data_IF_602667320575
#
_entry.id   IF_602667320575
#
_cell.length_a   1.000
_cell.length_b   1.000
_cell.length_c   1.000
_cell.angle_alpha   90.00
_cell.angle_beta   90.00
_cell.angle_gamma   90.00
#
_symmetry.space_group_name_H-M   'P 1'
#
loop_
_entity.id
_entity.type
_entity.pdbx_description
1 polymer ?
#
# COMPACT_ATOMS: atom_id res chain seq x y z
N UNK A 1 52.94 24.79 15.90
CA UNK A 1 51.92 23.88 16.83
C UNK A 1 50.32 23.89 15.87
N UNK A 2 50.29 22.83 15.36
CA UNK A 2 49.33 22.54 14.43
C UNK A 2 48.29 21.79 15.41
N UNK A 3 47.34 21.80 15.92
CA UNK A 3 46.21 21.41 16.43
C UNK A 3 45.33 20.28 15.14
N UNK A 4 45.93 19.03 15.15
CA UNK A 4 45.04 18.09 14.92
C UNK A 4 43.58 17.84 15.00
N UNK A 5 42.68 17.85 13.94
CA UNK A 5 41.45 18.31 14.01
C UNK A 5 41.19 16.77 14.39
N UNK A 6 40.64 16.44 15.43
CA UNK A 6 40.12 14.90 15.58
C UNK A 6 38.95 14.20 14.57
N UNK A 7 39.21 13.92 13.77
CA UNK A 7 37.81 13.40 13.07
C UNK A 7 36.55 12.91 13.58
N UNK A 8 35.52 13.36 13.51
CA UNK A 8 34.53 12.87 14.41
C UNK A 8 34.15 11.28 13.91
N UNK A 9 33.78 10.59 14.49
CA UNK A 9 33.53 8.83 14.20
C UNK A 9 32.17 8.90 13.41
N UNK A 10 32.73 8.03 12.46
CA UNK A 10 31.81 7.83 11.25
C UNK A 10 30.29 7.56 11.82
N UNK A 11 29.52 8.12 11.65
CA UNK A 11 28.24 8.11 12.11
C UNK A 11 27.55 6.68 11.93
N UNK A 12 28.17 5.49 12.38
CA UNK A 12 26.94 3.79 11.98
C UNK A 12 25.74 4.05 12.07
N UNK A 13 25.06 3.30 10.85
CA UNK A 13 23.45 2.96 10.75
C UNK A 13 23.89 1.27 11.19
N UNK A 14 23.05 1.87 12.61
CA UNK A 14 22.21 -0.04 12.93
C UNK A 14 21.34 -0.29 12.31
N UNK A 15 21.59 -1.65 12.56
CA UNK A 15 20.66 -2.80 11.76
C UNK A 15 19.56 -2.73 13.05
N UNK A 16 18.16 -2.52 12.49
CA UNK A 16 17.10 -2.23 13.28
C UNK A 16 15.97 -3.87 13.49
N UNK A 17 15.45 -4.21 14.43
CA UNK A 17 14.62 -4.79 14.48
C UNK A 17 13.36 -5.37 13.29
N UNK A 18 13.17 -4.43 13.00
CA UNK A 18 11.99 -4.74 11.77
C UNK A 18 12.87 -5.26 10.49
N UNK A 19 13.94 -4.49 10.09
CA UNK A 19 15.28 -5.18 9.05
C UNK A 19 15.32 -6.98 9.48
N UNK A 20 15.80 -7.04 10.81
CA UNK A 20 15.70 -8.44 11.13
C UNK A 20 14.86 -9.38 11.03
N UNK A 21 13.31 -9.18 11.33
CA UNK A 21 12.18 -9.59 10.82
C UNK A 21 11.88 -9.77 9.47
N UNK A 22 12.32 -8.96 8.96
CA UNK A 22 12.22 -8.92 6.95
C UNK A 22 13.13 -10.34 6.43
N UNK A 23 14.21 -10.47 7.17
CA UNK A 23 15.61 -11.44 6.72
C UNK A 23 14.83 -12.73 7.47
N UNK A 24 14.77 -12.62 8.45
CA UNK A 24 14.50 -13.88 8.79
C UNK A 24 12.85 -14.46 8.30
N UNK A 25 11.56 -13.63 7.95
CA UNK A 25 10.00 -13.67 7.11
C UNK A 25 10.74 -13.88 5.58
N UNK A 26 11.66 -13.74 4.99
CA UNK A 26 12.35 -13.67 3.73
C UNK A 26 13.27 -14.90 3.56
N UNK A 27 13.74 -15.56 4.76
CA UNK A 27 14.71 -16.50 4.71
C UNK A 27 16.23 -16.72 4.49
N UNK A 28 16.76 -15.03 4.63
CA UNK A 28 18.08 -14.74 4.11
C UNK A 28 18.48 -14.37 5.59
N UNK A 29 17.90 -14.55 6.64
CA UNK A 29 18.81 -14.52 7.86
C UNK A 29 19.48 -15.66 8.41
N UNK A 30 20.92 -14.31 8.75
CA UNK A 30 22.20 -15.51 9.43
C UNK A 30 21.97 -14.77 10.32
N UNK A 31 22.27 -15.58 11.15
CA UNK A 31 22.55 -15.41 12.80
C UNK A 31 23.86 -15.15 13.33
N UNK A 32 24.59 -15.79 12.29
CA UNK A 32 26.27 -15.49 12.50
C UNK A 32 26.77 -14.24 12.47
N UNK A 33 25.87 -13.17 11.51
CA UNK A 33 26.25 -11.60 10.76
C UNK A 33 24.99 -10.80 10.88
N UNK A 34 25.07 -10.76 12.56
CA UNK A 34 24.32 -9.74 13.18
C UNK A 34 25.13 -8.61 13.55
N UNK A 35 25.55 -7.07 13.14
CA UNK A 35 26.06 -6.68 13.92
C UNK A 35 25.04 -5.83 14.93
N UNK A 36 25.75 -6.13 16.50
CA UNK A 36 25.49 -4.98 17.13
C UNK A 36 24.23 -6.29 18.23
N UNK A 37 23.93 -7.56 17.68
CA UNK A 37 22.89 -8.26 18.34
C UNK A 37 23.86 -9.48 19.33
N UNK A 38 23.38 -9.17 20.87
CA UNK A 38 24.24 -10.29 21.20
C UNK A 38 23.78 -11.52 21.32
N UNK A 39 22.32 -11.88 21.24
CA UNK A 39 21.79 -12.73 21.40
C UNK A 39 20.87 -12.90 19.86
N UNK A 40 20.50 -14.15 19.76
CA UNK A 40 19.59 -14.08 18.90
C UNK A 40 18.19 -14.23 19.08
N UNK A 41 16.94 -13.29 18.02
CA UNK A 41 15.92 -13.25 18.63
C UNK A 41 15.00 -14.22 18.40
N UNK A 42 14.27 -14.94 19.28
CA UNK A 42 13.36 -15.69 19.60
C UNK A 42 12.25 -15.89 18.77
N UNK A 43 12.10 -16.48 17.71
CA UNK A 43 11.65 -16.71 16.86
C UNK A 43 9.96 -17.64 17.08
N UNK A 44 8.96 -16.46 16.57
CA UNK A 44 7.52 -17.61 16.68
C UNK A 44 7.66 -18.92 15.88
N UNK A 45 6.80 -19.48 16.41
CA UNK A 45 6.44 -20.79 15.57
C UNK A 45 5.89 -20.15 14.53
N UNK A 46 6.27 -20.62 13.40
CA UNK A 46 5.74 -20.13 11.75
C UNK A 46 5.48 -21.54 10.91
N UNK A 47 4.08 -22.17 10.71
CA UNK A 47 4.60 -22.97 9.07
C UNK A 47 5.78 -22.67 8.42
N UNK A 48 6.88 -23.01 8.17
CA UNK A 48 7.40 -23.18 6.70
C UNK A 48 6.73 -23.39 5.95
N UNK A 49 6.43 -22.88 5.19
CA UNK A 49 5.12 -23.15 4.14
C UNK A 49 5.50 -24.22 2.74
N UNK A 50 7.02 -24.41 2.52
CA UNK A 50 7.29 -24.45 1.23
C UNK A 50 7.60 -25.72 0.87
N UNK A 51 7.16 -26.52 0.08
CA UNK A 51 7.91 -28.10 -1.00
C UNK A 51 8.89 -27.14 -1.23
N UNK A 52 9.63 -28.28 -1.95
CA UNK A 52 10.70 -27.98 -2.82
C UNK A 52 10.60 -27.89 -4.44
N UNK A 53 10.32 -26.35 -4.65
CA UNK A 53 10.38 -26.17 -6.25
C UNK A 53 11.09 -24.97 -6.89
N UNK A 54 11.92 -24.98 -7.95
CA UNK A 54 12.53 -24.15 -8.22
C UNK A 54 11.67 -22.75 -8.71
N UNK A 55 12.06 -21.52 -8.26
CA UNK A 55 13.39 -20.91 -7.53
C UNK A 55 13.15 -21.76 -5.91
N UNK A 56 13.94 -22.26 -5.33
CA UNK A 56 14.04 -22.34 -3.90
C UNK A 56 13.39 -21.25 -2.99
N UNK A 57 12.59 -20.26 -3.22
CA UNK A 57 12.31 -19.42 -1.64
C UNK A 57 12.06 -19.95 -0.21
N UNK A 58 12.35 -19.48 0.54
CA UNK A 58 11.74 -19.50 2.10
C UNK A 58 11.71 -19.25 3.00
N UNK A 59 10.35 -18.06 2.28
CA UNK A 59 9.25 -17.76 2.68
C UNK A 59 8.45 -18.13 3.95
N UNK A 60 8.07 -17.73 4.67
CA UNK A 60 7.37 -18.27 6.64
C UNK A 60 5.79 -17.89 5.69
N UNK A 61 5.09 -18.29 6.48
CA UNK A 61 3.82 -18.40 5.99
C UNK A 61 3.10 -17.31 7.05
N UNK A 62 3.05 -15.54 6.70
CA UNK A 62 2.60 -14.90 7.38
C UNK A 62 1.32 -14.08 6.48
N UNK A 63 0.82 -13.59 7.10
CA UNK A 63 0.09 -11.83 6.30
C UNK A 63 0.69 -10.81 6.91
N UNK A 64 0.97 -9.86 6.06
CA UNK A 64 1.41 -8.40 6.40
C UNK A 64 0.23 -7.80 6.31
N UNK A 65 0.10 -6.67 7.36
CA UNK A 65 -1.46 -6.00 7.30
C UNK A 65 -0.56 -4.34 7.55
N UNK A 66 -0.82 -3.53 6.59
CA UNK A 66 -0.69 -1.81 7.02
C UNK A 66 -1.55 -1.53 7.27
N UNK A 67 -1.39 -0.52 8.19
CA UNK A 67 -2.83 0.20 8.98
C UNK A 67 -1.85 1.48 9.25
N UNK A 68 -2.87 2.63 8.59
CA UNK A 68 -2.43 4.08 8.59
C UNK A 68 -4.04 4.72 9.07
N UNK A 69 -3.43 5.84 9.73
CA UNK A 69 -5.13 6.73 10.17
C UNK A 69 -4.57 7.70 10.02
N UNK A 70 -5.27 8.60 8.77
CA UNK A 70 -5.72 10.08 8.93
C UNK A 70 -7.10 10.55 9.18
N UNK A 71 -7.24 12.08 9.39
CA UNK A 71 -8.32 13.03 9.72
C UNK A 71 -8.88 12.72 11.12
N UNK A 72 -8.01 12.33 12.08
CA UNK A 72 -8.57 12.24 13.39
C UNK A 72 -9.16 13.42 13.86
N UNK A 73 -10.57 13.14 14.66
CA UNK A 73 -10.69 14.12 15.75
C UNK A 73 -10.98 13.29 17.22
N UNK A 74 -10.44 14.01 17.76
CA UNK A 74 -11.10 13.58 19.42
C UNK A 74 -12.02 14.80 20.04
N UNK A 75 -12.55 14.18 20.93
CA UNK A 75 -13.45 14.66 21.92
C UNK A 75 -12.91 13.98 23.07
N UNK A 76 -12.46 14.88 24.49
CA UNK A 76 -11.94 14.22 26.01
C UNK A 76 -11.32 13.28 25.52
N UNK A 77 -10.14 13.23 24.37
CA UNK A 77 -9.24 12.42 24.75
C UNK A 77 -9.49 10.82 23.69
N UNK A 78 -10.65 11.07 23.40
CA UNK A 78 -11.31 9.42 22.82
C UNK A 78 -11.51 9.61 21.40
N UNK A 79 -11.00 8.94 20.29
CA UNK A 79 -11.16 9.27 18.84
C UNK A 79 -12.82 9.27 18.56
N UNK A 80 -13.35 10.30 18.17
CA UNK A 80 -14.84 10.06 17.69
C UNK A 80 -14.90 10.00 16.33
N UNK A 81 -13.87 10.67 15.17
CA UNK A 81 -13.85 10.41 13.79
C UNK A 81 -12.57 10.29 13.50
N UNK A 82 -12.11 9.14 12.02
CA UNK A 82 -11.17 9.38 11.62
C UNK A 82 -10.97 8.37 10.31
N UNK A 83 -10.28 8.62 9.70
CA UNK A 83 -9.75 7.12 8.49
C UNK A 83 -9.03 6.55 8.78
N UNK A 84 -9.14 5.17 8.50
CA UNK A 84 -8.65 3.96 7.97
C UNK A 84 -7.90 3.50 7.11
N UNK A 85 -7.01 3.30 6.99
CA UNK A 85 -6.20 2.43 5.68
C UNK A 85 -5.84 1.02 6.37
N UNK A 86 -6.27 -0.04 5.81
CA UNK A 86 -5.98 -0.91 5.48
C UNK A 86 -5.48 -1.89 4.30
N UNK A 87 -4.42 -2.45 4.16
CA UNK A 87 -3.68 -2.57 3.10
C UNK A 87 -3.20 -4.43 3.60
N UNK A 88 -3.60 -5.39 2.83
CA UNK A 88 -3.31 -6.62 3.18
C UNK A 88 -2.52 -7.43 2.09
N UNK A 89 -1.61 -8.51 2.24
CA UNK A 89 -0.28 -8.91 1.45
C UNK A 89 -0.09 -10.24 2.18
N UNK A 90 -0.23 -11.30 1.70
CA UNK A 90 0.24 -12.40 1.53
C UNK A 90 0.96 -12.71 1.13
N UNK A 91 2.50 -13.51 2.01
CA UNK A 91 3.27 -13.89 1.58
C UNK A 91 3.36 -15.26 0.51
N UNK A 92 2.35 -16.01 0.74
CA UNK A 92 1.59 -17.23 -0.06
C UNK A 92 1.75 -16.44 -1.37
N UNK A 93 1.25 -15.64 -1.89
CA UNK A 93 0.97 -14.86 -3.20
C UNK A 93 2.11 -14.32 -3.50
N UNK A 94 3.04 -14.08 -2.81
CA UNK A 94 4.12 -13.26 -3.31
C UNK A 94 5.09 -15.08 -3.70
N UNK A 95 4.96 -15.78 -2.67
CA UNK A 95 5.26 -17.10 -3.35
C UNK A 95 5.46 -17.44 -4.93
N UNK A 96 3.77 -17.41 -4.89
CA UNK A 96 2.93 -18.10 -5.98
C UNK A 96 3.97 -17.53 -7.62
N UNK A 97 3.96 -16.20 -7.30
CA UNK A 97 4.67 -15.56 -8.07
C UNK A 97 6.05 -15.71 -8.41
N UNK A 98 6.78 -15.73 -7.72
CA UNK A 98 8.25 -16.42 -7.85
C UNK A 98 8.78 -17.57 -8.41
N UNK A 99 7.48 -18.27 -8.94
CA UNK A 99 6.93 -19.10 -9.73
C UNK A 99 6.77 -18.66 -11.08
N UNK A 100 5.92 -17.66 -11.02
CA UNK A 100 5.65 -17.17 -12.73
C UNK A 100 6.58 -16.59 -13.32
N UNK A 101 6.29 -17.05 -14.72
CA UNK A 101 6.84 -16.35 -15.78
C UNK A 101 7.22 -14.33 -15.59
N UNK A 102 8.50 -13.64 -15.64
CA UNK A 102 8.64 -12.46 -15.62
C UNK A 102 8.87 -11.74 -17.00
N UNK A 103 8.18 -10.70 -17.33
CA UNK A 103 7.43 -9.59 -16.42
C UNK A 103 6.28 -10.05 -15.85
N UNK A 104 6.32 -9.68 -15.10
CA UNK A 104 4.69 -9.73 -14.03
C UNK A 104 3.46 -8.82 -15.00
N UNK A 105 2.45 -9.36 -15.34
CA UNK A 105 1.26 -8.52 -15.89
C UNK A 105 0.83 -7.55 -14.72
N UNK A 106 0.21 -6.06 -15.04
CA UNK A 106 -0.64 -5.69 -14.28
C UNK A 106 -1.39 -6.04 -13.31
N UNK A 107 -2.10 -6.95 -13.52
CA UNK A 107 -3.01 -8.02 -12.82
C UNK A 107 -2.12 -8.68 -11.24
N UNK A 108 -0.93 -9.61 -12.20
CA UNK A 108 -0.26 -10.20 -11.23
C UNK A 108 0.27 -9.38 -10.00
N UNK A 109 0.94 -8.16 -10.58
CA UNK A 109 1.46 -7.35 -9.81
C UNK A 109 0.74 -6.36 -8.35
N UNK A 110 -0.60 -6.55 -9.33
CA UNK A 110 -1.53 -6.05 -7.83
C UNK A 110 -2.29 -7.26 -6.84
N UNK A 111 -1.25 -8.01 -6.20
CA UNK A 111 -2.17 -8.69 -5.05
C UNK A 111 -1.82 -7.86 -3.73
N UNK A 112 -1.66 -6.64 -3.80
CA UNK A 112 -1.89 -6.00 -1.87
C UNK A 112 -3.49 -5.57 -2.42
N UNK A 113 -4.41 -6.15 -1.41
CA UNK A 113 -5.56 -5.71 -0.89
C UNK A 113 -5.59 -4.58 0.09
N UNK A 114 -6.43 -3.26 -0.54
CA UNK A 114 -6.38 -2.17 0.27
C UNK A 114 -8.19 -1.85 0.06
N UNK A 115 -8.16 -1.23 1.29
CA UNK A 115 -9.44 -0.71 2.07
C UNK A 115 -9.37 0.56 2.56
N UNK A 116 -10.03 1.70 2.32
CA UNK A 116 -10.34 2.78 3.31
C UNK A 116 -11.52 2.61 3.51
N UNK A 117 -11.53 3.10 5.30
CA UNK A 117 -12.95 3.64 5.47
C UNK A 117 -12.79 4.50 6.86
N UNK A 118 -13.90 5.24 6.01
CA UNK A 118 -14.33 6.72 6.88
C UNK A 118 -15.04 6.43 7.95
N UNK A 119 -14.18 6.90 9.19
CA UNK A 119 -15.39 5.68 10.56
C UNK A 119 -15.52 7.26 11.18
N UNK A 120 -17.26 6.81 11.18
CA UNK A 120 -17.98 8.08 11.84
C UNK A 120 -18.22 9.40 10.96
N UNK A 121 -17.98 8.77 9.22
CA UNK A 121 -18.21 9.90 8.69
C UNK A 121 -18.79 9.80 7.14
N UNK A 122 -19.91 9.40 7.77
CA UNK A 122 -20.90 9.01 6.30
C UNK A 122 -21.08 9.62 5.43
N UNK A 123 -20.91 11.34 4.76
CA UNK A 123 -21.32 11.62 3.82
C UNK A 123 -19.94 11.95 3.39
N UNK A 124 -18.49 11.50 3.48
CA UNK A 124 -17.33 12.09 3.33
C UNK A 124 -16.62 11.85 1.75
N UNK A 125 -17.55 10.34 1.42
CA UNK A 125 -16.83 9.76 -0.23
C UNK A 125 -18.23 10.73 -0.92
N UNK A 126 -19.42 11.49 -0.55
CA UNK A 126 -20.47 12.00 -1.42
C UNK A 126 -20.27 13.48 -1.51
N UNK A 127 -20.07 14.12 -0.55
CA UNK A 127 -19.09 15.58 -0.47
C UNK A 127 -17.58 15.46 -0.88
N UNK A 128 -16.27 14.65 -1.08
CA UNK A 128 -15.43 14.77 -1.44
C UNK A 128 -14.64 13.73 -2.66
N UNK A 129 -13.99 14.54 -3.33
CA UNK A 129 -13.60 13.63 -4.22
C UNK A 129 -12.62 12.39 -3.59
N UNK A 130 -13.37 11.47 -3.95
CA UNK A 130 -12.78 9.76 -3.95
C UNK A 130 -11.46 9.80 -4.42
N UNK A 131 -10.20 9.64 -3.81
CA UNK A 131 -8.79 9.41 -4.66
C UNK A 131 -8.34 8.75 -4.04
N UNK A 132 -9.01 7.36 -3.19
CA UNK A 132 -8.02 6.22 -2.91
C UNK A 132 -8.96 5.45 -3.85
N UNK A 133 -7.53 4.86 -4.73
CA UNK A 133 -7.02 4.17 -5.61
C UNK A 133 -7.09 2.76 -5.89
N UNK A 134 -6.87 1.90 -4.69
CA UNK A 134 -5.90 0.75 -4.67
C UNK A 134 -7.33 -0.40 -4.30
N UNK A 135 -8.48 0.09 -4.00
CA UNK A 135 -9.90 -0.90 -3.71
C UNK A 135 -10.64 -0.72 -3.22
N UNK A 136 -11.65 -0.96 -2.05
CA UNK A 136 -12.50 -1.00 -1.91
C UNK A 136 -12.62 0.49 -0.65
N UNK A 137 -13.49 1.17 -0.85
CA UNK A 137 -14.10 2.65 0.73
C UNK A 137 -15.24 2.09 0.69
N UNK A 138 -15.41 2.63 2.01
CA UNK A 138 -16.72 2.41 2.63
C UNK A 138 -16.61 3.66 3.78
N UNK A 139 -17.77 4.08 4.35
CA UNK A 139 -18.12 4.53 5.46
C UNK A 139 -18.68 3.90 6.51
N UNK A 140 -18.11 3.93 7.87
CA UNK A 140 -18.75 2.90 8.88
C UNK A 140 -18.65 3.73 9.78
N UNK A 141 -19.45 3.00 11.01
CA UNK A 141 -20.02 3.51 12.59
C UNK A 141 -19.11 3.10 13.10
N UNK A 142 -18.46 3.93 14.04
CA UNK A 142 -17.17 3.57 14.98
C UNK A 142 -17.64 2.43 15.88
N UNK A 143 -18.66 1.98 16.07
CA UNK A 143 -19.74 0.57 16.75
C UNK A 143 -18.93 -0.49 16.02
N UNK A 144 -19.13 -0.71 14.88
CA UNK A 144 -18.89 -1.43 13.73
C UNK A 144 -17.30 -1.75 13.59
N UNK A 145 -16.58 -0.52 13.84
CA UNK A 145 -15.11 -1.23 13.09
C UNK A 145 -14.51 -2.32 14.06
N UNK A 146 -14.48 -2.98 14.89
CA UNK A 146 -13.98 -3.72 15.87
C UNK A 146 -14.00 -4.77 15.16
N UNK A 147 -15.61 -5.50 14.58
CA UNK A 147 -15.85 -6.31 14.61
C UNK A 147 -15.99 -6.23 12.80
N UNK A 148 -15.73 -5.43 12.26
CA UNK A 148 -15.45 -5.34 10.99
C UNK A 148 -13.69 -5.62 10.74
N UNK A 149 -12.99 -5.68 11.26
CA UNK A 149 -11.24 -5.37 11.64
C UNK A 149 -11.19 -6.99 11.78
N UNK A 150 -12.01 -7.46 12.45
CA UNK A 150 -12.03 -8.71 12.97
C UNK A 150 -12.93 -9.76 12.43
N UNK A 151 -13.48 -9.26 11.31
CA UNK A 151 -14.49 -10.38 10.18
C UNK A 151 -13.28 -10.24 8.85
N UNK A 152 -12.56 -9.12 8.85
CA UNK A 152 -11.46 -8.90 7.20
C UNK A 152 -10.43 -9.95 7.75
N UNK A 153 -10.16 -9.46 9.24
CA UNK A 153 -8.53 -9.98 9.16
C UNK A 153 -8.62 -11.93 9.85
N UNK A 154 -9.66 -11.98 10.01
CA UNK A 154 -10.10 -13.45 10.23
C UNK A 154 -9.31 -14.95 9.91
N UNK A 155 -9.46 -14.63 8.03
CA UNK A 155 -9.02 -15.80 7.48
C UNK A 155 -7.09 -15.60 7.34
N UNK A 156 -6.83 -14.12 7.96
CA UNK A 156 -4.94 -13.87 7.52
C UNK A 156 -4.46 -13.84 9.13
N UNK A 157 -4.38 -15.39 9.58
CA UNK A 157 -3.04 -15.74 10.30
C UNK A 157 -1.72 -16.25 10.36
N UNK A 158 -0.97 -16.46 10.43
CA UNK A 158 -0.75 -15.50 11.77
C UNK A 158 -0.71 -13.92 10.94
N UNK A 159 -0.22 -12.71 11.38
CA UNK A 159 -0.14 -11.27 10.98
C UNK A 159 0.74 -10.43 11.54
N UNK A 160 1.38 -9.99 10.56
CA UNK A 160 2.46 -8.82 11.01
C UNK A 160 1.72 -7.46 10.82
N UNK A 161 2.21 -6.83 12.01
CA UNK A 161 1.45 -5.54 11.45
C UNK A 161 2.55 -4.69 10.55
N UNK A 162 2.14 -3.88 9.83
CA UNK A 162 2.99 -2.47 9.14
C UNK A 162 2.77 -1.64 9.68
N UNK A 163 3.28 -0.26 9.83
CA UNK A 163 3.04 0.84 9.78
C UNK A 163 3.95 1.73 9.56
N UNK A 164 3.76 2.96 9.25
CA UNK A 164 4.86 4.60 8.94
C UNK A 164 4.92 5.37 10.09
N UNK A 165 5.58 4.81 11.15
CA UNK A 165 5.50 5.71 12.66
C UNK A 165 4.41 5.25 13.24
N UNK A 166 4.70 4.15 14.02
CA UNK A 166 3.93 2.96 14.72
C UNK A 166 3.32 3.96 16.02
N UNK A 167 3.62 5.45 16.36
CA UNK A 167 2.88 6.00 17.29
C UNK A 167 1.61 6.06 17.50
N UNK A 168 1.09 6.88 16.15
CA UNK A 168 -0.61 7.23 16.09
C UNK A 168 -1.79 5.80 16.21
N UNK A 169 -1.33 5.81 15.45
CA UNK A 169 -1.96 3.81 15.27
C UNK A 169 -2.63 2.92 16.22
N UNK A 170 -1.09 2.86 17.09
CA UNK A 170 -1.29 2.06 18.22
C UNK A 170 -1.75 2.26 19.04
N UNK A 171 -1.73 3.49 19.50
CA UNK A 171 -2.23 4.75 20.20
C UNK A 171 -3.93 4.85 20.10
N UNK A 172 -4.90 5.35 18.81
CA UNK A 172 -5.85 4.76 18.63
C UNK A 172 -6.74 3.18 18.91
N UNK A 173 -6.10 2.40 18.29
CA UNK A 173 -6.30 1.24 18.16
C UNK A 173 -6.38 0.50 19.84
N UNK A 174 -5.54 1.31 20.52
CA UNK A 174 -5.44 0.90 21.97
C UNK A 174 -6.96 1.88 23.53
N UNK A 175 -7.16 3.18 22.44
CA UNK A 175 -7.90 3.77 23.37
C UNK A 175 -9.22 3.39 22.97
N UNK A 176 -9.15 2.42 21.41
CA UNK A 176 -10.90 1.80 21.20
C UNK A 176 -11.23 0.02 21.66
N UNK A 177 -10.04 0.06 22.47
CA UNK A 177 -9.83 -0.96 23.24
C UNK A 177 -9.64 -2.35 22.01
N UNK A 178 -9.10 -1.80 21.22
CA UNK A 178 -8.82 -2.93 19.49
C UNK A 178 -7.71 -3.47 19.68
N UNK A 179 -7.72 -5.05 19.11
CA UNK A 179 -6.65 -5.51 19.69
C UNK A 179 -6.16 -6.50 18.44
N UNK A 180 -5.27 -6.54 17.69
CA UNK A 180 -5.37 -6.89 16.41
C UNK A 180 -3.84 -8.72 16.40
N UNK A 181 -3.28 -8.53 17.73
CA UNK A 181 -2.69 -9.44 17.99
C UNK A 181 -1.74 -10.44 17.15
N UNK A 182 -0.99 -9.33 16.46
CA UNK A 182 0.26 -9.29 15.65
C UNK A 182 1.44 -10.26 16.36
N UNK A 183 1.66 -10.69 15.41
CA UNK A 183 3.11 -11.70 15.77
C UNK A 183 4.18 -10.88 15.80
N UNK A 184 4.40 -9.60 14.83
CA UNK A 184 5.12 -8.62 15.15
C UNK A 184 5.14 -7.55 14.65
N UNK A 185 5.27 -6.37 15.07
CA UNK A 185 4.98 -4.87 14.31
C UNK A 185 6.40 -4.48 13.38
N UNK A 186 6.19 -3.97 12.39
CA UNK A 186 7.22 -3.21 11.70
C UNK A 186 6.67 -1.81 11.22
N UNK A 187 7.78 -1.11 11.69
CA UNK A 187 7.79 0.50 11.61
C UNK A 187 8.66 0.81 10.39
N UNK A 188 8.83 0.93 9.38
CA UNK A 188 9.24 1.34 7.67
C UNK A 188 9.95 2.39 8.36
N UNK A 189 10.00 3.20 8.96
CA UNK A 189 10.47 4.29 8.84
C UNK A 189 11.75 3.88 9.69
N UNK A 190 12.10 3.38 10.46
CA UNK A 190 13.09 2.46 11.65
C UNK A 190 13.72 1.47 10.54
N UNK A 191 12.95 0.26 9.96
CA UNK A 191 13.42 -0.54 8.91
C UNK A 191 14.11 -0.09 8.02
N UNK A 192 13.87 0.97 7.12
CA UNK A 192 14.26 1.76 5.74
C UNK A 192 15.53 1.85 6.10
N UNK A 193 15.81 2.18 7.97
CA UNK A 193 17.53 3.25 7.53
C UNK A 193 18.66 2.52 7.32
N UNK A 194 18.73 0.94 7.78
CA UNK A 194 19.39 0.47 7.60
C UNK A 194 20.18 0.19 5.96
N UNK A 195 18.96 -0.56 5.55
CA UNK A 195 18.99 -0.80 3.68
C UNK A 195 19.49 0.52 2.99
N UNK A 196 19.12 1.67 3.65
CA UNK A 196 18.90 2.78 3.25
C UNK A 196 20.31 3.88 3.19
N UNK A 197 21.21 3.75 4.54
CA UNK A 197 22.06 4.18 5.29
C UNK A 197 21.56 5.79 5.99
N UNK A 198 20.45 5.61 6.58
CA UNK A 198 20.10 6.70 7.10
C UNK A 198 19.56 6.63 8.36
N UNK A 199 20.41 7.87 9.16
CA UNK A 199 20.40 8.11 10.11
C UNK A 199 19.52 8.59 10.87
N UNK A 200 18.11 9.39 9.83
CA UNK A 200 17.03 9.84 10.41
C UNK A 200 16.14 9.01 9.58
N UNK A 201 14.42 9.25 10.29
CA UNK A 201 13.60 8.32 10.03
C UNK A 201 13.04 9.00 8.39
N UNK A 202 12.91 8.24 7.33
CA UNK A 202 12.35 8.77 6.34
C UNK A 202 10.90 8.65 6.18
N UNK A 203 10.27 10.02 5.58
CA UNK A 203 8.80 10.21 5.50
C UNK A 203 8.21 8.90 4.24
N UNK A 204 6.96 8.48 3.93
CA UNK A 204 6.64 7.90 3.02
C UNK A 204 6.64 8.51 2.00
N UNK A 205 6.42 9.46 1.59
CA UNK A 205 6.78 10.37 0.12
C UNK A 205 8.26 10.10 -0.46
N UNK A 206 9.22 10.42 0.55
CA UNK A 206 11.14 9.79 0.76
C UNK A 206 11.18 8.73 0.53
N UNK A 207 10.47 7.86 0.95
CA UNK A 207 10.68 5.85 1.02
C UNK A 207 10.13 5.90 -0.52
N UNK A 208 8.97 6.65 -1.27
CA UNK A 208 8.29 6.41 -2.05
C UNK A 208 9.61 7.07 -3.77
N UNK A 209 9.78 7.91 -3.51
CA UNK A 209 10.98 8.39 -4.10
C UNK A 209 12.21 7.74 -4.59
N UNK A 210 12.92 7.45 -3.13
CA UNK A 210 13.93 6.39 -3.35
C UNK A 210 14.09 5.28 -3.78
N UNK A 211 12.89 4.47 -3.42
CA UNK A 211 12.65 3.21 -4.27
C UNK A 211 11.90 3.40 -5.96
N UNK A 212 11.74 4.39 -6.17
CA UNK A 212 11.15 4.76 -7.74
C UNK A 212 9.56 4.18 -7.41
N UNK A 213 8.96 3.79 -6.74
CA UNK A 213 7.42 3.82 -6.23
C UNK A 213 6.90 4.70 -7.47
N UNK A 214 5.89 4.21 -7.99
CA UNK A 214 4.87 5.45 -8.64
C UNK A 214 4.13 5.82 -7.68
N UNK A 215 3.58 7.16 -7.61
CA UNK A 215 2.74 7.57 -6.48
C UNK A 215 2.76 9.15 -7.28
N UNK A 216 1.40 9.64 -7.23
CA UNK A 216 1.37 11.23 -7.23
C UNK A 216 0.81 11.98 -5.99
N UNK A 217 1.39 12.63 -6.08
CA UNK A 217 1.11 13.66 -4.62
C UNK A 217 -0.22 14.05 -4.45
N UNK A 218 -1.13 14.11 -4.69
CA UNK A 218 -2.43 14.03 -4.34
C UNK A 218 -3.13 12.73 -3.81
N UNK A 219 -2.47 11.83 -3.81
CA UNK A 219 -2.99 10.29 -3.65
C UNK A 219 -2.45 10.17 -1.91
N UNK A 220 -1.20 10.88 -1.59
CA UNK A 220 -0.92 11.00 -0.30
C UNK A 220 -1.79 11.48 0.48
N UNK A 221 -1.71 11.36 1.97
CA UNK A 221 -2.72 11.53 3.05
C UNK A 221 -4.13 11.46 2.84
N UNK A 222 -4.30 10.15 2.14
CA UNK A 222 -5.53 9.24 2.08
C UNK A 222 -5.13 7.91 3.15
N UNK A 223 -5.61 7.59 4.28
CA UNK A 223 -4.99 6.29 5.03
C UNK A 223 -5.58 5.22 4.00
N UNK A 224 -6.08 4.41 3.22
CA UNK A 224 -6.17 3.49 2.24
C UNK A 224 -4.62 3.53 1.59
N UNK A 225 -4.70 4.77 1.02
CA UNK A 225 -3.36 5.11 -0.06
C UNK A 225 -2.05 4.61 0.46
N UNK A 226 -1.87 5.45 1.74
CA UNK A 226 -0.58 5.27 2.61
C UNK A 226 -0.42 3.78 3.18
N UNK A 227 -1.53 3.32 3.26
CA UNK A 227 -0.98 1.65 4.28
C UNK A 227 -0.46 0.86 2.70
N UNK A 228 -1.31 0.86 1.50
CA UNK A 228 -0.91 0.34 0.30
C UNK A 228 0.57 0.65 -0.02
N UNK A 229 0.90 1.91 0.11
CA UNK A 229 2.08 2.29 -0.41
C UNK A 229 2.68 1.83 0.97
N UNK A 230 2.82 2.10 2.29
CA UNK A 230 3.54 1.61 3.19
C UNK A 230 3.40 -0.14 2.65
N UNK A 231 3.08 -1.15 2.30
CA UNK A 231 3.61 -2.70 2.19
C UNK A 231 4.65 -2.22 0.76
N UNK A 232 4.36 -1.35 -0.46
CA UNK A 232 5.20 -1.32 -1.51
C UNK A 232 6.28 -1.03 -0.78
N UNK A 233 6.75 -0.40 -0.31
CA UNK A 233 7.89 0.55 0.49
C UNK A 233 8.56 -0.59 1.22
N UNK A 234 7.99 -1.63 2.09
CA UNK A 234 8.10 -2.86 3.00
C UNK A 234 8.94 -3.70 2.06
N UNK A 235 8.61 -3.79 0.52
CA UNK A 235 9.33 -4.80 -0.11
C UNK A 235 10.34 -4.02 -0.74
N UNK A 236 10.35 -3.09 -1.03
CA UNK A 236 11.82 -2.56 -1.63
C UNK A 236 12.86 -2.21 -0.42
N UNK A 237 12.18 -2.28 0.72
CA UNK A 237 13.04 -1.96 1.73
C UNK A 237 14.10 -3.42 1.76
N UNK A 238 13.10 -4.74 1.87
CA UNK A 238 13.85 -5.66 1.86
C UNK A 238 14.93 -6.12 0.15
N UNK A 239 14.31 -5.79 -0.28
CA UNK A 239 15.17 -5.91 -1.82
C UNK A 239 16.59 -4.91 -1.95
N UNK A 240 16.31 -4.02 -0.58
CA UNK A 240 17.59 -2.85 -1.01
C UNK A 240 18.31 -3.34 -0.15
N UNK A 241 17.95 -4.54 1.30
CA UNK A 241 18.74 -4.56 2.53
C UNK A 241 19.16 -6.09 1.49
N UNK A 242 18.79 -7.16 1.48
CA UNK A 242 19.11 -8.33 0.13
C UNK A 242 20.37 -7.86 -0.66
N UNK A 243 19.80 -6.54 -1.63
CA UNK A 243 20.92 -6.11 -1.99
C UNK A 243 22.54 -6.22 -1.67
N UNK A 244 22.55 -5.65 -0.34
CA UNK A 244 23.01 -4.84 0.24
C UNK A 244 24.02 -5.97 0.94
N UNK A 245 23.26 -7.00 1.29
CA UNK A 245 23.56 -8.19 2.52
C UNK A 245 25.02 -9.28 1.65
N UNK A 246 23.58 -9.75 0.54
CA UNK A 246 23.65 -11.18 -0.18
C UNK A 246 24.16 -10.90 -1.06
N UNK A 247 25.45 -11.75 -1.52
CA UNK A 247 26.55 -12.05 -2.71
C UNK A 247 25.48 -12.37 -3.95
N UNK A 248 24.75 -13.52 -3.95
CA UNK A 248 23.77 -14.09 -4.38
C UNK A 248 22.58 -13.09 -4.42
N UNK A 249 21.85 -12.62 -5.76
CA UNK A 249 20.21 -11.96 -5.27
C UNK A 249 18.92 -12.93 -5.72
N UNK A 250 18.55 -13.02 -4.29
CA UNK A 250 17.52 -14.14 -3.88
C UNK A 250 16.39 -13.79 -5.53
N UNK A 251 15.55 -14.93 -6.15
CA UNK A 251 14.63 -15.12 -7.09
C UNK A 251 13.29 -13.83 -6.52
N UNK A 252 13.15 -13.87 -5.42
CA UNK A 252 12.06 -13.01 -5.01
C UNK A 252 12.36 -11.57 -5.34
N UNK A 253 13.45 -10.63 -5.49
CA UNK A 253 13.97 -9.95 -5.41
C UNK A 253 13.52 -8.88 -6.97
N UNK A 254 13.32 -9.60 -7.98
CA UNK A 254 12.68 -9.04 -8.93
C UNK A 254 10.89 -9.06 -9.16
N UNK A 255 10.36 -10.72 -8.46
CA UNK A 255 9.30 -10.23 -8.04
C UNK A 255 8.89 -9.05 -7.08
N UNK A 256 9.17 -8.67 -6.06
CA UNK A 256 8.93 -7.68 -5.16
C UNK A 256 9.21 -6.17 -5.68
N UNK A 257 10.47 -6.23 -6.29
CA UNK A 257 10.22 -4.98 -7.78
C UNK A 257 9.17 -4.59 -8.55
N UNK A 258 8.85 -5.74 -8.98
CA UNK A 258 7.70 -5.54 -10.01
C UNK A 258 6.49 -5.27 -9.21
N UNK A 259 6.02 -5.65 -8.41
CA UNK A 259 4.62 -5.38 -7.18
C UNK A 259 4.70 -3.96 -6.83
N UNK A 260 5.96 -3.62 -6.03
CA UNK A 260 6.04 -2.39 -5.19
C UNK A 260 6.20 -1.39 -6.39
N UNK A 261 6.88 -1.39 -7.81
CA UNK A 261 6.92 -0.55 -8.58
C UNK A 261 6.07 -0.49 -9.84
N UNK A 262 4.64 -1.44 -9.20
CA UNK A 262 4.11 -1.49 -10.20
C UNK A 262 2.54 -0.22 -10.63
N UNK A 263 2.51 0.09 -12.33
CA UNK A 263 1.89 1.24 -12.52
C UNK A 263 0.40 1.67 -11.59
N UNK A 264 0.32 2.84 -10.86
CA UNK A 264 -0.90 3.40 -10.08
C UNK A 264 -2.14 2.44 -11.10
N UNK A 265 -2.84 2.34 -10.34
CA UNK A 265 -4.31 2.25 -10.94
C UNK A 265 -5.21 3.38 -11.43
N UNK A 266 -5.72 3.80 -12.60
CA UNK A 266 -6.54 4.96 -12.63
C UNK A 266 -6.79 5.86 -11.14
N UNK A 267 -6.40 7.14 -11.51
CA UNK A 267 -6.48 7.93 -10.60
C UNK A 267 -8.28 8.28 -10.46
N UNK A 268 -9.37 7.73 -10.00
CA UNK A 268 -10.73 8.36 -9.45
C UNK A 268 -10.95 10.04 -10.34
N UNK A 269 -11.88 10.10 -11.04
CA UNK A 269 -12.06 11.23 -11.13
C UNK A 269 -12.87 11.93 -10.00
N UNK A 270 -12.46 13.33 -10.48
CA UNK A 270 -13.07 14.27 -9.37
C UNK A 270 -14.41 14.79 -9.86
N UNK A 271 -15.31 15.71 -8.91
CA UNK A 271 -16.50 15.70 -8.99
C UNK A 271 -16.69 16.78 -9.85
N UNK A 272 -15.99 17.68 -10.20
CA UNK A 272 -15.66 18.32 -11.37
C UNK A 272 -15.13 17.87 -12.57
N UNK A 273 -14.29 17.34 -13.17
CA UNK A 273 -13.86 16.51 -13.85
C UNK A 273 -15.42 15.44 -14.27
N UNK A 274 -16.10 14.64 -13.25
CA UNK A 274 -17.52 13.75 -13.85
C UNK A 274 -18.51 14.88 -14.33
N UNK A 275 -18.34 15.92 -13.40
CA UNK A 275 -19.67 17.10 -14.34
C UNK A 275 -19.38 17.23 -15.58
N UNK A 276 -18.21 17.62 -15.87
CA UNK A 276 -17.68 18.31 -17.11
C UNK A 276 -18.27 17.21 -17.93
N UNK A 277 -17.32 16.07 -18.13
CA UNK A 277 -17.80 14.72 -18.76
C UNK A 277 -19.21 14.97 -19.13
N UNK A 278 -20.47 14.84 -18.03
CA UNK A 278 -21.71 14.77 -17.53
C UNK A 278 -22.36 15.69 -18.67
N UNK A 279 -21.38 16.97 -19.00
CA UNK A 279 -21.76 18.12 -19.43
C UNK A 279 -21.84 18.05 -21.15
N UNK A 280 -20.50 17.26 -21.48
CA UNK A 280 -20.17 17.40 -22.36
C UNK A 280 -20.73 15.77 -23.41
N UNK A 281 -21.13 14.88 -22.54
CA UNK A 281 -22.15 13.82 -22.84
C UNK A 281 -23.48 14.29 -23.46
N UNK A 282 -23.94 15.32 -22.65
CA UNK A 282 -25.17 15.91 -22.75
C UNK A 282 -25.41 16.57 -24.10
N UNK A 283 -24.34 17.41 -24.53
CA UNK A 283 -24.13 18.59 -25.53
C UNK A 283 -24.04 17.31 -26.69
N UNK A 284 -23.34 16.22 -26.82
CA UNK A 284 -22.99 15.37 -27.69
C UNK A 284 -24.60 14.59 -28.15
N UNK A 285 -25.24 14.15 -26.77
CA UNK A 285 -26.73 13.92 -27.14
C UNK A 285 -27.72 14.62 -28.34
N UNK A 286 -27.76 16.01 -27.34
CA UNK A 286 -28.21 17.17 -28.21
C UNK A 286 -28.19 17.55 -29.34
N UNK A 287 -26.73 17.16 -29.73
CA UNK A 287 -26.25 17.58 -31.33
C UNK A 287 -26.86 16.41 -32.13
N UNK A 288 -26.59 15.08 -31.31
CA UNK A 288 -26.80 13.82 -32.41
C UNK A 288 -28.27 14.10 -32.79
N UNK A 289 -29.41 14.25 -31.60
CA UNK A 289 -30.36 14.85 -31.68
C UNK A 289 -31.18 15.53 -33.15
N UNK A 290 -30.29 16.64 -32.57
CA UNK A 290 -31.01 18.05 -33.67
C UNK A 290 -30.33 17.21 -35.14
N UNK A 291 -29.22 16.41 -35.64
CA UNK A 291 -28.89 16.06 -36.59
C UNK A 291 -29.41 14.87 -37.19
N UNK A 292 -30.14 14.45 -35.90
CA UNK A 292 -31.13 13.01 -36.26
C UNK A 292 -32.39 14.16 -36.99
N UNK A 293 -32.97 15.13 -36.16
CA UNK A 293 -34.14 15.94 -36.37
C UNK A 293 -33.73 16.53 -38.08
N UNK A 294 -32.76 17.07 -38.63
CA UNK A 294 -32.17 17.68 -39.37
C UNK A 294 -32.49 16.59 -40.62
N UNK A 295 -32.16 15.57 -40.47
CA UNK A 295 -31.48 14.28 -41.26
C UNK A 295 -33.01 13.55 -41.88
N UNK A 296 -33.93 13.74 -41.01
CA UNK A 296 -35.11 13.55 -41.43
C UNK A 296 -36.16 13.94 -41.87
N UNK A 297 -36.15 15.64 -41.90
CA UNK A 297 -36.78 17.16 -42.16
C UNK A 297 -36.21 16.57 -43.46
N UNK A 298 -34.72 16.59 -44.12
CA UNK A 298 -33.95 16.39 -45.61
C UNK A 298 -34.74 15.28 -46.11
N UNK A 299 -34.59 14.14 -45.53
CA UNK A 299 -35.34 12.88 -46.17
C UNK A 299 -36.63 13.22 -47.09
N UNK A 300 -37.71 13.96 -45.93
CA UNK A 300 -39.27 14.23 -46.03
C UNK A 300 -39.36 15.51 -47.19
N UNK A 301 -38.17 16.48 -47.38
CA UNK A 301 -38.15 16.95 -48.46
C UNK A 301 -37.86 16.63 -49.54
N UNK A 302 -36.96 15.70 -49.73
CA UNK A 302 -36.43 14.75 -50.97
C UNK A 302 -37.92 14.04 -51.36
N UNK A 303 -38.34 13.40 -50.32
CA UNK A 303 -39.93 12.58 -51.00
C UNK A 303 -40.68 13.57 -51.28
N UNK A 304 -41.12 14.75 -51.10
CA UNK A 304 -42.03 15.65 -51.64
C UNK A 304 -41.58 15.83 -52.49
N UNK A 305 -40.42 16.38 -53.35
CA UNK A 305 -39.42 16.26 -54.54
C UNK A 305 -40.06 16.00 -55.69
N UNK A 306 -40.33 14.28 -55.30
CA UNK A 306 -40.25 13.14 -56.04
C UNK A 306 -41.69 12.64 -56.44
N UNK A 307 -42.65 12.92 -56.00
CA UNK A 307 -44.03 12.72 -56.42
C UNK A 307 -44.17 13.49 -57.74
N UNK A 308 -44.77 12.75 -58.75
CA UNK A 308 -44.90 12.81 -60.57
C UNK A 308 -46.45 13.42 -60.20
N UNK A 309 -46.40 15.05 -60.70
CA UNK A 309 -47.61 15.65 -60.59
C UNK A 309 -48.48 14.29 -61.94
#
# INVERSE_FOLDING_TARGET
MDEEQAAQPERQVFLREGTVILRWLFGYYDGRNLPGWKTPPCWPHTASTWRPQKPKTRFRDITFVAIDIDELQEQDGMPTKFHIGISILHTKDLHNLCHAPLPLTDFQANIIRSYHWAVQDFQYFDKNDNRFCFGKHQCIPLSSLEERLKKLLKPFHPLVLVVHGISRERIILRKLNINLNPIFEIDTTKAARYPLQELHDSTLKKLLRDFDIPFAGELLHFAGNDAHFVLRALLMIAVRDARRELKDIPAWVPVFEAIARAPLPPIPLTHTQKAAIRRREKKEAELQEELARFRDRWVDELRSRTKPG
#
